data_IF_989803829084
#
_entry.id   IF_989803829084
#
_cell.length_a   1.000
_cell.length_b   1.000
_cell.length_c   1.000
_cell.angle_alpha   90.00
_cell.angle_beta   90.00
_cell.angle_gamma   90.00
#
_symmetry.space_group_name_H-M   'P 1'
#
loop_
_entity.id
_entity.type
_entity.pdbx_description
1 polymer ?
#
# COMPACT_ATOMS: atom_id res chain seq x y z
N UNK A 1 -7.69 -11.92 21.77
CA UNK A 1 -6.68 -13.25 22.06
C UNK A 1 -6.07 -14.03 20.82
N UNK A 2 -4.25 -13.02 20.75
CA UNK A 2 -3.50 -13.08 19.78
C UNK A 2 -2.78 -14.42 20.20
N UNK A 3 -2.38 -15.37 19.41
CA UNK A 3 -1.68 -16.73 19.61
C UNK A 3 -0.34 -15.84 19.63
N UNK A 4 0.29 -15.91 20.50
CA UNK A 4 2.04 -15.86 20.10
C UNK A 4 2.59 -16.69 19.39
N UNK A 5 2.91 -16.02 18.41
CA UNK A 5 3.69 -16.39 17.30
C UNK A 5 4.44 -18.12 17.71
N UNK A 6 4.49 -18.86 16.99
CA UNK A 6 5.13 -20.50 17.25
C UNK A 6 6.66 -19.59 16.92
N UNK A 7 7.94 -20.37 18.02
CA UNK A 7 8.78 -20.29 17.84
C UNK A 7 9.88 -20.14 16.59
N UNK A 8 8.85 -21.68 15.65
CA UNK A 8 9.76 -21.03 14.37
C UNK A 8 8.95 -19.85 13.55
N UNK A 9 8.05 -19.71 13.24
CA UNK A 9 7.55 -18.46 12.37
C UNK A 9 7.81 -17.18 12.97
N UNK A 10 8.54 -16.95 14.09
CA UNK A 10 9.77 -15.78 14.82
C UNK A 10 11.13 -15.96 14.16
N UNK A 11 11.47 -17.36 14.39
CA UNK A 11 12.52 -17.43 13.43
C UNK A 11 12.87 -17.24 12.00
N UNK A 12 11.79 -17.82 10.97
CA UNK A 12 11.85 -17.13 9.67
C UNK A 12 11.21 -16.01 9.88
N UNK A 13 10.69 -15.44 10.18
CA UNK A 13 11.31 -13.66 10.10
C UNK A 13 11.95 -13.44 10.38
N UNK A 14 13.03 -13.40 11.16
CA UNK A 14 14.33 -13.26 11.57
C UNK A 14 15.32 -13.07 10.66
N UNK A 15 15.10 -14.57 10.45
CA UNK A 15 16.27 -14.99 8.69
C UNK A 15 15.41 -14.13 7.99
N UNK A 16 14.70 -13.74 7.54
CA UNK A 16 13.74 -13.17 6.37
C UNK A 16 14.21 -11.57 6.43
N UNK A 17 14.48 -11.10 7.79
CA UNK A 17 14.86 -10.22 8.08
C UNK A 17 16.15 -9.65 7.83
N UNK A 18 16.96 -10.64 8.23
CA UNK A 18 18.33 -10.79 7.91
C UNK A 18 18.71 -10.88 6.71
N UNK A 19 18.37 -10.97 5.74
CA UNK A 19 18.19 -11.42 4.19
C UNK A 19 17.65 -10.03 3.60
N UNK A 20 16.63 -9.63 3.73
CA UNK A 20 16.22 -8.14 3.19
C UNK A 20 17.04 -7.33 3.54
N UNK A 21 17.80 -7.09 5.06
CA UNK A 21 18.69 -5.95 4.94
C UNK A 21 20.03 -6.31 4.86
N UNK A 22 20.21 -6.94 4.33
CA UNK A 22 21.61 -6.71 3.36
C UNK A 22 21.48 -7.05 1.52
N UNK A 23 20.23 -7.25 1.23
CA UNK A 23 19.91 -7.49 0.07
C UNK A 23 19.32 -6.42 -0.48
N UNK A 24 18.53 -6.65 -2.02
CA UNK A 24 17.38 -5.69 -2.38
C UNK A 24 16.14 -6.49 -2.31
N UNK A 25 14.79 -5.45 -1.80
CA UNK A 25 13.28 -6.03 -2.20
C UNK A 25 12.61 -4.83 -2.65
N UNK A 26 11.40 -5.00 -3.01
CA UNK A 26 10.99 -3.82 -3.69
C UNK A 26 10.45 -3.26 -2.53
N UNK A 27 9.35 -1.97 -2.82
CA UNK A 27 9.51 -1.04 -1.64
C UNK A 27 7.96 -1.78 -1.09
N UNK A 28 7.29 -3.09 -1.08
CA UNK A 28 6.86 -3.41 -0.22
C UNK A 28 7.05 -4.75 0.52
N UNK A 29 8.66 -5.13 0.64
CA UNK A 29 9.20 -6.12 0.96
C UNK A 29 9.43 -5.52 2.07
N UNK A 30 9.45 -5.06 3.01
CA UNK A 30 9.10 -4.89 4.57
C UNK A 30 8.29 -5.35 5.15
N UNK A 31 6.75 -5.64 4.62
CA UNK A 31 5.78 -6.08 4.60
C UNK A 31 5.17 -7.25 5.15
N UNK A 32 6.56 -8.11 4.22
CA UNK A 32 6.43 -9.34 3.96
C UNK A 32 7.06 -10.05 5.38
N UNK A 33 7.40 -8.91 6.34
CA UNK A 33 7.81 -9.23 8.13
C UNK A 33 6.72 -9.26 8.83
N UNK A 34 5.54 -8.87 8.29
CA UNK A 34 4.30 -8.86 9.00
C UNK A 34 3.46 -10.32 9.64
N UNK A 35 2.85 -9.77 10.77
CA UNK A 35 2.46 -11.39 11.26
C UNK A 35 1.52 -12.14 9.89
N UNK A 36 1.60 -13.15 9.80
CA UNK A 36 0.69 -14.31 8.78
C UNK A 36 0.97 -14.29 7.86
N UNK A 37 2.22 -13.71 7.28
CA UNK A 37 3.03 -14.38 6.62
C UNK A 37 3.75 -15.47 6.33
N UNK A 38 4.18 -16.31 5.51
CA UNK A 38 5.06 -17.43 5.16
C UNK A 38 6.15 -16.69 4.30
N UNK A 39 7.13 -17.90 4.39
CA UNK A 39 8.53 -17.93 3.99
C UNK A 39 8.91 -18.87 2.96
N UNK A 40 9.07 -18.52 2.03
CA UNK A 40 10.08 -19.74 0.82
C UNK A 40 11.45 -19.13 0.63
N UNK A 41 12.30 -20.25 1.14
CA UNK A 41 13.73 -19.44 1.20
C UNK A 41 14.68 -19.80 0.15
N UNK A 42 15.36 -19.25 -0.51
CA UNK A 42 16.34 -19.61 -1.57
C UNK A 42 17.45 -20.50 -0.91
N UNK A 43 18.38 -21.58 -0.90
CA UNK A 43 19.08 -22.41 -0.60
C UNK A 43 20.00 -21.50 -0.40
N UNK A 44 20.84 -21.75 0.76
CA UNK A 44 22.06 -20.46 1.46
C UNK A 44 21.75 -19.21 1.50
N UNK A 45 20.43 -18.93 1.91
CA UNK A 45 19.93 -17.73 2.50
C UNK A 45 20.08 -16.78 1.36
N UNK A 46 19.86 -16.88 0.04
CA UNK A 46 20.57 -16.06 -1.07
C UNK A 46 19.55 -15.12 -1.60
N UNK A 47 17.74 -15.65 -1.27
CA UNK A 47 16.69 -14.93 -0.99
C UNK A 47 15.70 -15.54 -0.65
N UNK A 48 14.53 -14.99 -0.63
CA UNK A 48 13.11 -15.65 -0.46
C UNK A 48 11.54 -14.69 -0.94
N UNK A 49 10.75 -14.96 -0.76
CA UNK A 49 9.32 -14.98 -1.32
C UNK A 49 8.53 -14.62 0.12
N UNK A 50 8.21 -13.46 0.48
CA UNK A 50 6.72 -13.77 1.20
C UNK A 50 5.01 -13.72 0.90
N UNK A 51 4.89 -14.53 1.20
CA UNK A 51 3.18 -15.03 0.79
C UNK A 51 2.68 -14.94 1.83
N UNK A 52 1.16 -15.56 1.31
CA UNK A 52 0.05 -16.15 2.19
C UNK A 52 -0.76 -16.83 1.14
N UNK A 53 -1.18 -18.21 1.78
CA UNK A 53 -1.62 -18.99 0.74
C UNK A 53 -3.34 -19.21 1.44
N UNK A 54 -4.24 -19.15 0.22
CA UNK A 54 -5.97 -19.15 0.42
C UNK A 54 -6.66 -19.99 -0.54
N UNK A 55 -6.78 -21.31 0.13
CA UNK A 55 -7.30 -22.27 -0.42
C UNK A 55 -6.37 -22.64 -1.39
N UNK A 56 -5.85 -22.55 -2.33
CA UNK A 56 -4.88 -23.42 -3.47
C UNK A 56 -4.32 -22.42 -4.15
N UNK A 57 -4.30 -21.02 -3.77
CA UNK A 57 -3.43 -20.14 -4.37
C UNK A 57 -2.41 -19.06 -3.35
N UNK A 58 -1.29 -19.38 -3.81
CA UNK A 58 -0.59 -18.46 -2.56
C UNK A 58 -0.25 -17.15 -3.50
N UNK A 59 -0.43 -16.07 -2.93
CA UNK A 59 -0.34 -14.76 -2.94
C UNK A 59 0.77 -13.92 -2.44
N UNK A 60 1.94 -13.86 -3.71
CA UNK A 60 2.68 -13.15 -2.92
C UNK A 60 2.51 -11.69 -2.47
N UNK A 61 3.75 -11.00 -1.53
CA UNK A 61 3.78 -9.58 -1.33
C UNK A 61 5.09 -8.98 -2.13
N UNK A 62 4.73 -9.07 -3.61
CA UNK A 62 5.50 -8.20 -3.92
C UNK A 62 6.31 -9.26 -4.81
N UNK A 63 7.46 -8.98 -5.41
CA UNK A 63 8.87 -9.93 -6.09
C UNK A 63 9.60 -10.49 -5.06
N UNK A 64 10.37 -11.54 -5.22
CA UNK A 64 11.43 -11.98 -4.31
C UNK A 64 12.60 -10.85 -4.00
N UNK A 65 13.01 -11.17 -2.43
CA UNK A 65 13.59 -10.52 -2.08
C UNK A 65 15.28 -11.20 -2.34
N UNK A 66 16.01 -10.57 -2.47
CA UNK A 66 17.32 -11.27 -3.33
C UNK A 66 18.72 -10.54 -2.96
N UNK A 67 19.62 -11.42 -2.50
CA UNK A 67 21.56 -10.89 -2.15
C UNK A 67 22.10 -10.68 -3.59
N UNK A 68 23.20 -10.65 -3.33
CA UNK A 68 23.89 -10.32 -4.90
C UNK A 68 24.52 -11.68 -5.31
N UNK A 69 24.03 -12.92 -4.17
CA UNK A 69 24.52 -14.42 -4.67
C UNK A 69 23.22 -14.69 -5.53
N UNK A 70 22.07 -14.43 -5.55
CA UNK A 70 20.61 -14.95 -6.58
C UNK A 70 19.94 -13.73 -7.57
N UNK A 71 19.44 -14.24 -8.47
CA UNK A 71 19.17 -13.36 -9.26
C UNK A 71 17.51 -13.60 -9.02
N UNK A 72 16.64 -12.05 -9.38
CA UNK A 72 15.39 -12.45 -8.99
C UNK A 72 14.13 -13.58 -9.85
N UNK A 73 15.20 -14.03 -11.31
CA UNK A 73 14.33 -14.90 -11.49
C UNK A 73 14.80 -16.25 -11.19
N UNK A 74 15.69 -16.59 -10.45
CA UNK A 74 16.17 -17.97 -10.01
C UNK A 74 15.40 -18.06 -9.04
N UNK A 75 15.03 -17.42 -8.15
CA UNK A 75 14.19 -17.22 -6.85
C UNK A 75 13.00 -17.34 -6.81
N UNK A 76 12.18 -16.47 -8.26
CA UNK A 76 10.73 -16.84 -9.02
C UNK A 76 10.83 -18.19 -9.25
N UNK A 77 11.27 -18.90 -9.89
CA UNK A 77 11.20 -20.32 -10.72
C UNK A 77 11.29 -21.31 -9.65
N UNK A 78 12.12 -20.89 -8.26
CA UNK A 78 12.54 -22.09 -7.14
C UNK A 78 11.17 -22.25 -6.51
N UNK A 79 10.51 -20.75 -6.31
CA UNK A 79 9.43 -20.41 -5.43
C UNK A 79 7.88 -21.26 -6.21
N UNK A 80 7.97 -21.05 -7.68
CA UNK A 80 7.03 -21.71 -8.45
C UNK A 80 6.99 -23.27 -9.04
N UNK A 81 8.44 -23.80 -8.52
CA UNK A 81 8.49 -24.67 -8.37
C UNK A 81 8.01 -25.39 -6.91
N UNK A 82 8.44 -25.15 -5.76
CA UNK A 82 7.98 -25.14 -4.74
C UNK A 82 6.25 -25.05 -4.87
N UNK A 83 5.99 -24.25 -5.08
CA UNK A 83 4.13 -23.84 -4.92
C UNK A 83 3.71 -25.15 -5.52
N UNK A 84 4.10 -25.16 -6.97
CA UNK A 84 3.64 -26.49 -7.72
C UNK A 84 3.50 -27.80 -6.98
N UNK A 85 4.48 -28.09 -6.48
CA UNK A 85 4.75 -29.45 -5.45
C UNK A 85 3.63 -29.49 -4.32
N UNK A 86 3.58 -27.84 -3.60
CA UNK A 86 2.09 -28.40 -2.80
C UNK A 86 1.22 -28.25 -3.39
N UNK A 87 0.70 -28.18 -4.84
CA UNK A 87 -0.60 -28.13 -5.42
C UNK A 87 -1.17 -26.52 -5.55
N UNK A 88 -0.53 -25.39 -5.23
CA UNK A 88 -0.85 -23.88 -4.87
C UNK A 88 -0.43 -23.66 -6.74
N UNK A 89 -1.12 -22.77 -6.86
CA UNK A 89 -0.76 -21.81 -8.34
C UNK A 89 -0.32 -20.40 -7.56
N UNK A 90 0.62 -19.98 -8.21
CA UNK A 90 1.09 -18.46 -7.67
C UNK A 90 0.64 -17.29 -8.65
N UNK A 91 -0.17 -16.40 -7.74
CA UNK A 91 -0.52 -15.22 -7.92
C UNK A 91 0.74 -14.14 -7.31
N UNK A 92 1.76 -13.49 -8.24
CA UNK A 92 2.55 -12.26 -8.08
C UNK A 92 1.83 -11.38 -7.77
N UNK A 93 1.56 -10.57 -6.54
CA UNK A 93 0.77 -9.70 -6.27
C UNK A 93 1.30 -8.17 -6.09
N UNK A 94 1.55 -6.95 -6.36
CA UNK A 94 1.85 -5.89 -6.34
C UNK A 94 3.25 -6.17 -7.01
N UNK A 95 3.86 -6.30 -8.39
CA UNK A 95 4.98 -6.77 -8.32
C UNK A 95 4.95 -5.29 -9.67
N UNK A 96 6.48 -5.15 -10.10
CA UNK A 96 6.88 -3.69 -10.77
C UNK A 96 6.40 -4.28 -11.96
N UNK A 97 6.44 -3.28 -13.27
CA UNK A 97 5.71 -3.94 -14.40
C UNK A 97 6.90 -4.44 -15.12
N UNK A 98 8.55 -4.45 -14.52
CA UNK A 98 9.29 -4.90 -15.21
C UNK A 98 9.58 -6.37 -14.98
N UNK A 99 8.80 -7.05 -14.05
CA UNK A 99 8.96 -8.45 -13.29
C UNK A 99 7.83 -9.28 -14.44
N UNK A 100 8.57 -9.51 -15.57
CA UNK A 100 8.15 -10.13 -16.42
C UNK A 100 8.26 -11.67 -16.24
N UNK A 101 7.34 -12.49 -15.89
CA UNK A 101 7.45 -13.78 -16.10
C UNK A 101 6.87 -14.72 -17.71
N UNK A 102 7.60 -15.90 -17.79
CA UNK A 102 7.05 -16.51 -18.95
C UNK A 102 5.97 -17.50 -18.41
N UNK A 103 4.52 -17.37 -19.39
CA UNK A 103 3.61 -17.36 -19.24
C UNK A 103 2.70 -16.98 -18.67
N UNK A 104 2.99 -15.86 -17.80
CA UNK A 104 2.22 -15.16 -17.04
C UNK A 104 2.08 -13.82 -17.61
N UNK A 105 0.38 -13.24 -17.45
CA UNK A 105 -0.57 -12.18 -18.17
C UNK A 105 -0.24 -11.07 -16.53
N UNK A 106 -0.28 -10.06 -16.82
CA UNK A 106 -0.52 -9.18 -16.24
C UNK A 106 -1.74 -8.14 -15.86
N UNK A 107 -2.01 -8.07 -15.02
CA UNK A 107 -3.23 -6.86 -14.62
C UNK A 107 -2.73 -5.66 -13.95
N UNK A 108 -3.09 -4.39 -14.17
CA UNK A 108 -2.84 -3.32 -12.95
C UNK A 108 -3.70 -3.21 -11.81
N UNK A 109 -3.17 -3.19 -10.62
CA UNK A 109 -3.61 -3.48 -9.54
C UNK A 109 -3.84 -2.61 -8.66
N UNK A 110 -2.89 -1.33 -8.93
CA UNK A 110 -2.24 -0.16 -8.23
C UNK A 110 -1.63 1.01 -8.86
N UNK A 111 -1.61 1.88 -8.65
CA UNK A 111 -0.29 2.90 -8.54
C UNK A 111 0.32 3.82 -7.35
N UNK A 112 1.41 3.33 -7.38
CA UNK A 112 2.35 3.92 -7.00
C UNK A 112 2.70 5.50 -6.90
N UNK A 113 2.88 6.68 -5.83
CA UNK A 113 3.63 7.54 -5.57
C UNK A 113 4.69 7.97 -5.43
N UNK A 114 5.95 7.98 -5.96
CA UNK A 114 7.37 8.02 -5.64
C UNK A 114 7.80 9.49 -5.68
N UNK A 115 8.57 9.93 -4.69
CA UNK A 115 8.79 11.60 -4.57
C UNK A 115 10.45 11.18 -4.39
N UNK A 116 11.01 11.97 -5.63
CA UNK A 116 12.80 11.54 -5.91
C UNK A 116 12.99 13.00 -4.49
N UNK A 117 13.99 12.53 -3.60
CA UNK A 117 14.62 13.47 -2.48
C UNK A 117 15.68 14.66 -3.20
N UNK A 118 16.08 14.17 -3.96
CA UNK A 118 17.82 14.41 -4.60
C UNK A 118 16.88 16.26 -5.06
N UNK A 119 16.06 16.61 -5.35
CA UNK A 119 15.54 18.25 -5.19
C UNK A 119 14.06 18.98 -4.83
N UNK A 120 13.92 18.42 -3.51
CA UNK A 120 12.57 17.98 -3.13
C UNK A 120 12.54 19.88 -1.96
N UNK A 121 12.78 20.64 -3.03
CA UNK A 121 12.55 22.52 -2.51
C UNK A 121 11.67 22.83 -2.59
N UNK A 122 10.33 21.93 -2.80
CA UNK A 122 9.31 22.36 -2.71
C UNK A 122 8.92 23.78 -3.19
N UNK A 123 9.53 24.13 -3.86
CA UNK A 123 9.63 25.82 -4.70
C UNK A 123 8.82 25.82 -5.87
N UNK A 124 8.46 26.85 -5.79
CA UNK A 124 7.36 27.42 -6.73
C UNK A 124 5.80 27.58 -6.37
N UNK A 125 4.82 27.93 -7.51
CA UNK A 125 3.42 28.03 -7.20
C UNK A 125 2.75 27.04 -6.74
N UNK A 126 3.47 25.75 -7.14
CA UNK A 126 2.66 23.78 -7.96
C UNK A 126 2.94 23.63 -5.90
N UNK A 127 3.74 24.03 -5.58
CA UNK A 127 3.96 23.33 -4.23
C UNK A 127 3.20 24.61 -2.72
N UNK A 128 2.54 25.15 -2.91
CA UNK A 128 1.98 26.17 -2.59
C UNK A 128 1.26 25.78 -1.07
N UNK A 129 0.66 24.69 -1.45
CA UNK A 129 0.04 24.08 -0.27
C UNK A 129 0.52 23.70 0.78
N UNK A 130 1.89 22.65 0.07
CA UNK A 130 3.10 21.98 0.76
C UNK A 130 4.03 22.84 1.74
N UNK A 131 4.17 24.00 1.23
CA UNK A 131 4.80 25.68 2.03
C UNK A 131 3.80 25.82 3.27
N UNK A 132 2.46 26.10 2.92
CA UNK A 132 1.60 26.48 3.92
C UNK A 132 1.07 26.09 4.66
N UNK A 133 1.10 24.46 4.47
CA UNK A 133 0.98 22.77 5.62
C UNK A 133 2.06 23.51 6.70
N UNK A 134 3.52 23.54 6.56
CA UNK A 134 4.99 23.42 6.94
C UNK A 134 4.39 25.17 7.37
N UNK A 135 4.40 26.03 7.05
CA UNK A 135 4.36 27.49 7.74
C UNK A 135 3.37 27.20 8.95
N UNK A 136 2.07 26.84 8.61
CA UNK A 136 0.72 26.75 9.59
C UNK A 136 1.61 25.90 10.94
N UNK A 137 2.25 24.59 10.51
CA UNK A 137 2.65 24.07 11.49
C UNK A 137 3.35 24.68 12.51
N UNK A 138 4.53 25.32 11.81
CA UNK A 138 4.94 26.20 12.82
C UNK A 138 4.49 27.34 13.36
N UNK A 139 3.98 28.25 12.62
CA UNK A 139 2.68 29.15 13.35
C UNK A 139 2.05 28.36 14.44
N UNK A 140 1.22 27.71 14.27
CA UNK A 140 0.40 27.00 15.44
C UNK A 140 1.00 26.06 16.59
N UNK A 141 2.60 25.94 16.25
CA UNK A 141 3.22 24.78 17.55
C UNK A 141 3.08 23.43 17.24
N UNK A 142 2.92 23.10 15.87
CA UNK A 142 2.91 21.53 15.62
C UNK A 142 4.49 21.37 15.17
N UNK A 143 4.55 20.33 15.61
CA UNK A 143 6.38 19.83 15.09
C UNK A 143 6.10 17.89 14.87
N UNK A 144 7.22 18.15 14.24
CA UNK A 144 7.21 16.80 12.98
C UNK A 144 8.28 15.69 14.27
N UNK A 145 7.89 14.77 14.91
CA UNK A 145 8.52 14.00 15.92
C UNK A 145 8.84 12.58 14.83
N UNK A 146 10.23 12.76 14.34
CA UNK A 146 10.54 10.94 14.16
C UNK A 146 11.17 10.11 15.07
N UNK A 147 10.73 8.94 15.16
CA UNK A 147 10.79 7.81 16.41
C UNK A 147 10.41 6.69 16.32
N UNK A 148 10.79 5.86 17.18
CA UNK A 148 9.94 4.34 16.54
C UNK A 148 9.22 4.02 17.59
N UNK A 149 8.40 3.05 17.46
CA UNK A 149 6.99 2.63 18.39
C UNK A 149 7.71 2.40 19.91
N UNK A 150 9.23 1.60 19.86
CA UNK A 150 9.55 1.60 20.99
C UNK A 150 10.08 2.58 21.53
N UNK A 151 10.53 3.54 20.72
CA UNK A 151 10.72 4.84 21.89
C UNK A 151 9.48 5.70 22.20
N UNK A 152 8.38 5.44 21.69
CA UNK A 152 7.72 6.54 22.16
C UNK A 152 7.04 5.82 24.24
N UNK A 153 6.62 6.44 24.80
CA UNK A 153 6.11 6.93 26.19
C UNK A 153 5.01 5.83 25.94
N UNK A 154 4.04 5.31 27.14
CA UNK A 154 2.78 4.94 27.22
C UNK A 154 2.17 5.82 26.37
N UNK A 155 1.77 7.28 27.49
CA UNK A 155 1.05 8.12 26.45
C UNK A 155 0.96 8.25 25.44
N UNK A 156 1.80 8.52 24.25
CA UNK A 156 1.39 8.50 23.02
C UNK A 156 1.35 7.54 22.55
N UNK A 157 1.57 6.29 22.99
CA UNK A 157 0.92 5.34 22.42
C UNK A 157 -0.42 4.84 22.29
N UNK A 158 -0.92 4.83 23.51
CA UNK A 158 -2.14 5.30 24.32
C UNK A 158 -2.69 6.20 22.83
N UNK A 159 -2.64 7.77 22.61
CA UNK A 159 -2.74 8.21 21.70
C UNK A 159 -3.20 7.81 20.98
N UNK A 160 -1.98 7.19 19.61
CA UNK A 160 -2.01 6.53 18.50
C UNK A 160 -3.40 5.28 17.92
N UNK A 161 -3.39 4.45 19.80
CA UNK A 161 -4.18 3.61 19.61
C UNK A 161 -5.34 4.34 19.30
N UNK A 162 -6.02 5.47 19.70
CA UNK A 162 -7.20 5.96 20.18
C UNK A 162 -7.32 6.67 19.13
N UNK A 163 -6.61 7.22 18.00
CA UNK A 163 -6.71 8.02 17.14
C UNK A 163 -6.97 6.89 15.94
N UNK A 164 -6.68 5.37 16.14
CA UNK A 164 -6.45 4.64 15.19
C UNK A 164 -8.06 4.13 15.37
N UNK A 165 -8.40 3.73 16.71
CA UNK A 165 -9.59 3.28 16.92
C UNK A 165 -10.76 4.10 16.52
N UNK A 166 -10.60 5.31 16.47
CA UNK A 166 -11.56 6.02 16.23
C UNK A 166 -11.59 6.48 14.61
N UNK A 167 -10.60 6.26 14.00
CA UNK A 167 -10.49 6.32 12.52
C UNK A 167 -11.26 4.75 12.03
N UNK A 168 -11.34 3.39 12.30
CA UNK A 168 -11.57 2.28 12.07
C UNK A 168 -13.37 2.55 12.62
N UNK A 169 -13.78 2.83 13.81
CA UNK A 169 -15.10 3.36 13.79
C UNK A 169 -15.66 3.95 12.84
N UNK A 170 -15.01 5.14 12.25
CA UNK A 170 -15.54 5.97 11.27
C UNK A 170 -15.89 4.95 9.81
N UNK A 171 -15.16 3.96 9.22
CA UNK A 171 -15.26 3.10 8.18
C UNK A 171 -16.19 2.10 8.28
N UNK A 172 -17.07 1.83 7.29
CA UNK A 172 -18.12 0.70 7.17
C UNK A 172 -17.56 -0.26 6.46
N UNK A 173 -16.53 -0.93 6.72
CA UNK A 173 -15.75 -2.54 6.39
C UNK A 173 -14.25 -2.21 7.83
N UNK A 174 -14.11 -3.23 8.11
CA UNK A 174 -13.55 -3.62 9.13
C UNK A 174 -12.11 -3.51 8.37
N UNK A 175 -10.87 -3.57 9.28
CA UNK A 175 -9.65 -2.84 9.07
C UNK A 175 -9.01 -3.91 8.50
N UNK A 176 -8.49 -3.38 7.29
CA UNK A 176 -7.80 -4.48 6.44
C UNK A 176 -6.24 -5.09 6.30
N UNK A 177 -5.75 -6.17 6.31
CA UNK A 177 -4.67 -6.63 6.35
C UNK A 177 -3.80 -6.86 5.30
N UNK A 178 -2.47 -7.28 5.42
CA UNK A 178 -1.67 -7.68 3.94
C UNK A 178 -0.78 -6.85 3.50
N UNK A 179 -1.33 -5.83 3.07
CA UNK A 179 -0.27 -4.84 2.17
C UNK A 179 -0.81 -3.69 2.96
N UNK A 180 -1.74 -3.65 3.83
CA UNK A 180 -2.29 -2.60 4.64
C UNK A 180 -1.98 -2.39 6.16
N UNK A 181 -0.82 -1.89 6.91
CA UNK A 181 -0.65 -1.62 8.38
C UNK A 181 -2.06 -1.23 9.05
N UNK A 182 -2.20 -1.79 10.12
CA UNK A 182 -2.32 -1.82 11.46
C UNK A 182 -1.75 -0.93 12.60
N UNK A 183 -2.22 -0.60 13.91
CA UNK A 183 -1.26 -0.33 15.01
C UNK A 183 -0.13 -1.61 15.45
N UNK A 184 -0.58 -2.41 15.36
CA UNK A 184 0.88 -3.75 15.35
C UNK A 184 1.53 -3.35 14.64
N UNK A 185 1.40 -3.44 13.52
CA UNK A 185 2.69 -3.20 12.34
C UNK A 185 3.48 -2.19 12.74
N UNK A 186 2.81 -1.03 13.64
CA UNK A 186 3.72 -0.27 13.93
C UNK A 186 4.82 -0.51 14.87
N UNK A 187 4.70 -1.27 15.48
CA UNK A 187 5.85 -2.11 16.29
C UNK A 187 7.00 -3.03 15.87
N UNK A 188 6.81 -2.80 14.70
CA UNK A 188 7.98 -3.94 13.98
C UNK A 188 8.86 -3.29 14.02
N UNK A 189 9.98 -3.58 14.49
CA UNK A 189 11.49 -3.02 14.56
C UNK A 189 11.77 -2.98 13.30
N UNK A 190 12.32 -1.26 13.35
CA UNK A 190 12.98 -0.60 12.31
C UNK A 190 12.05 -0.04 11.71
N UNK A 191 10.30 0.06 11.55
CA UNK A 191 9.35 0.64 11.31
C UNK A 191 9.59 2.15 11.78
N UNK A 192 9.65 3.03 11.07
CA UNK A 192 10.07 4.27 11.92
C UNK A 192 8.26 4.93 11.57
N UNK A 193 8.04 5.90 12.59
CA UNK A 193 7.14 7.01 12.89
C UNK A 193 7.42 8.23 12.16
N UNK A 194 6.39 9.07 11.92
CA UNK A 194 6.33 10.50 12.03
C UNK A 194 5.32 11.14 13.11
N UNK A 195 5.42 11.37 13.78
CA UNK A 195 3.99 12.20 14.64
C UNK A 195 3.90 13.99 14.67
N UNK A 196 2.47 14.58 13.76
CA UNK A 196 2.39 15.90 14.40
C UNK A 196 1.93 15.97 15.62
N UNK A 197 2.83 16.63 16.81
CA UNK A 197 2.58 17.27 18.12
C UNK A 197 2.68 18.25 18.29
N UNK A 198 1.64 19.22 18.63
CA UNK A 198 1.11 20.20 19.36
C UNK A 198 1.93 20.47 20.69
N UNK A 199 2.07 21.75 21.09
CA UNK A 199 2.86 22.15 22.06
C UNK A 199 2.03 22.11 23.71
N UNK A 200 1.17 21.82 23.53
CA UNK A 200 0.58 20.89 24.57
C UNK A 200 0.22 19.14 24.59
N UNK A 201 1.05 19.22 23.93
CA UNK A 201 1.29 17.42 23.60
C UNK A 201 0.32 16.91 22.88
N UNK A 202 -0.78 17.17 22.38
CA UNK A 202 -2.01 16.99 21.84
C UNK A 202 -1.24 16.38 19.84
N UNK A 203 -1.39 14.79 19.90
CA UNK A 203 -1.30 14.28 18.49
C UNK A 203 -2.41 14.72 17.30
N UNK A 204 -1.77 15.21 16.49
CA UNK A 204 -2.67 15.64 15.38
C UNK A 204 -2.58 14.79 14.19
N UNK A 205 -1.65 13.97 13.93
CA UNK A 205 -1.45 12.58 13.65
C UNK A 205 -0.49 11.71 13.65
N UNK A 206 -0.55 10.71 12.67
CA UNK A 206 0.83 9.70 12.96
C UNK A 206 0.84 9.45 11.27
N UNK A 207 2.23 8.48 10.85
CA UNK A 207 2.43 8.05 9.67
C UNK A 207 3.37 6.84 9.67
N UNK A 208 3.02 5.87 9.25
CA UNK A 208 4.63 4.73 9.40
C UNK A 208 5.42 4.91 8.04
N UNK A 209 6.62 4.78 8.47
CA UNK A 209 7.76 4.74 7.22
C UNK A 209 8.30 3.29 7.25
N UNK A 210 8.18 2.78 6.62
CA UNK A 210 8.88 1.10 6.23
C UNK A 210 10.01 1.03 5.30
N UNK A 211 11.57 0.81 5.46
CA UNK A 211 12.91 0.95 5.15
C UNK A 211 12.57 0.13 4.06
N UNK A 212 13.34 0.22 2.75
CA UNK A 212 13.78 -0.37 1.77
C UNK A 212 15.01 -0.48 1.37
N UNK A 213 15.33 -1.73 1.56
CA UNK A 213 16.66 -2.10 0.73
C UNK A 213 17.32 -1.96 -0.49
N UNK A 214 18.31 -1.71 -0.63
CA UNK A 214 19.05 -1.93 -2.13
C UNK A 214 20.16 -2.04 -1.67
N UNK A 215 20.89 -3.59 -2.27
CA UNK A 215 22.15 -4.09 -1.92
C UNK A 215 22.96 -3.42 -0.71
N UNK A 216 21.95 -3.79 0.27
CA UNK A 216 22.42 -4.13 1.86
C UNK A 216 22.07 -2.45 2.25
N UNK A 217 21.70 -1.64 1.45
CA UNK A 217 22.03 0.16 1.73
C UNK A 217 20.17 0.53 2.41
N UNK A 218 20.20 1.17 2.97
CA UNK A 218 18.96 2.03 2.84
C UNK A 218 18.80 3.05 2.17
N UNK A 219 17.35 2.49 0.93
CA UNK A 219 17.16 3.05 -0.54
C UNK A 219 16.13 4.30 -0.23
N UNK A 220 15.73 4.01 0.73
CA UNK A 220 14.13 5.05 0.82
C UNK A 220 13.00 4.31 1.88
N UNK A 221 12.56 5.16 1.95
CA UNK A 221 11.09 4.47 2.62
C UNK A 221 9.86 4.53 1.91
N UNK A 222 8.60 3.42 2.58
CA UNK A 222 7.37 3.51 2.17
C UNK A 222 6.25 4.01 3.16
N UNK A 223 5.70 4.71 2.48
CA UNK A 223 4.89 4.73 3.31
C UNK A 223 3.56 4.01 3.41
N UNK A 224 3.13 3.14 4.93
CA UNK A 224 2.63 2.81 5.14
C UNK A 224 0.76 3.38 5.80
N UNK A 225 0.96 2.75 7.25
CA UNK A 225 -0.07 3.60 8.24
C UNK A 225 0.07 4.99 7.89
N UNK A 226 -1.36 5.44 7.85
CA UNK A 226 -1.82 7.09 7.86
C UNK A 226 -2.99 7.47 8.99
N UNK A 227 -2.83 8.08 10.17
CA UNK A 227 -3.92 8.50 10.77
C UNK A 227 -3.90 9.90 10.96
N UNK A 228 -4.93 10.84 11.10
CA UNK A 228 -5.18 12.38 11.64
C UNK A 228 -6.07 12.54 12.81
N UNK A 229 -6.28 13.11 13.44
CA UNK A 229 -7.62 13.69 14.19
C UNK A 229 -8.05 15.00 13.15
N UNK A 230 -9.53 14.52 12.73
CA UNK A 230 -9.98 15.25 12.20
C UNK A 230 -10.49 16.47 12.40
N UNK A 231 -10.42 17.02 14.03
CA UNK A 231 -10.77 18.35 14.36
C UNK A 231 -9.40 18.67 14.96
N UNK A 232 -8.07 18.57 14.57
CA UNK A 232 -7.03 19.39 14.61
C UNK A 232 -6.68 19.68 13.73
N UNK A 233 -5.65 20.14 13.73
CA UNK A 233 -4.29 20.55 12.62
C UNK A 233 -4.76 20.25 11.43
N UNK A 234 -5.25 21.13 10.64
CA UNK A 234 -6.10 20.96 9.11
C UNK A 234 -5.03 19.94 7.90
N UNK A 235 -4.25 20.71 7.89
CA UNK A 235 -2.57 20.21 6.64
C UNK A 235 -2.21 19.40 7.76
N UNK A 236 -2.22 18.42 8.46
CA UNK A 236 -1.78 17.47 8.85
C UNK A 236 -0.85 16.61 7.92
N UNK A 237 -1.66 15.84 7.04
CA UNK A 237 -1.08 15.00 6.49
C UNK A 237 -0.40 15.36 5.12
N UNK A 238 -0.59 16.63 4.60
CA UNK A 238 0.30 17.43 3.66
C UNK A 238 2.05 17.62 4.42
N UNK A 239 1.84 18.45 5.56
CA UNK A 239 2.79 18.77 7.09
C UNK A 239 3.29 17.10 6.85
N UNK A 240 2.94 16.15 7.59
CA UNK A 240 3.90 14.50 7.69
C UNK A 240 4.63 14.17 6.40
N UNK A 241 3.94 14.04 5.19
CA UNK A 241 4.65 13.85 3.87
C UNK A 241 5.51 14.75 3.80
N UNK A 242 5.39 16.08 4.18
CA UNK A 242 6.36 17.37 3.38
C UNK A 242 8.02 16.68 4.01
N UNK A 243 7.39 16.76 5.57
CA UNK A 243 8.51 16.45 6.47
C UNK A 243 9.23 14.82 6.52
N UNK A 244 8.50 14.20 6.20
CA UNK A 244 9.26 12.77 5.70
C UNK A 244 10.33 12.80 4.48
N UNK A 245 9.27 13.30 3.68
CA UNK A 245 10.62 13.76 2.15
C UNK A 245 11.77 14.12 2.65
N UNK A 246 11.66 15.60 3.52
CA UNK A 246 12.63 16.29 3.92
C UNK A 246 13.40 15.65 5.16
N UNK A 247 13.58 14.69 5.96
CA UNK A 247 14.18 13.76 6.63
C UNK A 247 14.72 12.81 5.75
N UNK A 248 14.38 12.17 4.90
CA UNK A 248 14.68 11.17 3.68
C UNK A 248 16.08 11.62 3.06
N UNK A 249 15.22 12.89 2.60
CA UNK A 249 16.65 13.76 1.80
C UNK A 249 17.79 13.96 2.72
N UNK A 250 17.61 14.47 3.68
CA UNK A 250 18.59 14.72 4.83
C UNK A 250 19.36 13.88 5.09
N UNK A 251 19.00 12.56 5.09
CA UNK A 251 19.62 11.09 5.38
C UNK A 251 20.22 10.92 4.17
N UNK A 252 20.40 11.67 2.71
CA UNK A 252 21.01 11.00 1.42
C UNK A 252 19.70 9.95 1.05
N UNK A 253 18.77 9.25 1.45
CA UNK A 253 17.80 8.67 0.44
C UNK A 253 17.50 9.32 -0.69
N UNK A 254 17.49 8.11 -1.19
CA UNK A 254 17.49 8.27 -2.78
C UNK A 254 15.19 8.96 -2.85
N UNK A 255 14.16 8.25 -2.32
CA UNK A 255 12.96 8.48 -2.48
C UNK A 255 12.59 8.28 -1.44
N UNK A 256 11.09 8.46 -1.09
CA UNK A 256 10.40 7.92 -0.61
C UNK A 256 9.04 7.93 -1.49
N UNK A 257 8.50 6.78 -0.97
CA UNK A 257 7.23 6.21 -1.82
C UNK A 257 6.11 6.59 -0.60
N UNK A 258 4.78 7.37 -1.32
CA UNK A 258 3.82 7.51 -0.78
C UNK A 258 2.85 6.51 -0.98
N UNK A 259 3.69 4.93 -1.47
CA UNK A 259 2.50 3.87 -1.17
C UNK A 259 1.70 4.10 -2.83
N UNK A 260 1.30 2.34 -2.73
CA UNK A 260 0.23 2.22 -3.97
C UNK A 260 -1.04 2.87 -3.67
N UNK A 261 -1.81 3.64 -4.56
CA UNK A 261 -3.15 3.93 -4.39
C UNK A 261 -3.83 2.82 -5.38
N UNK A 262 -4.81 1.62 -4.19
CA UNK A 262 -5.11 0.88 -5.23
C UNK A 262 -6.30 1.29 -6.11
N UNK A 263 -6.55 0.31 -7.37
CA UNK A 263 -7.42 0.80 -8.50
C UNK A 263 -7.49 2.45 -8.93
N UNK A 264 -6.76 3.14 -8.60
CA UNK A 264 -5.94 4.61 -9.26
C UNK A 264 -4.93 3.99 -10.08
N UNK A 265 -5.25 4.58 -11.63
CA UNK A 265 -4.47 4.56 -12.56
C UNK A 265 -4.72 6.21 -13.21
N UNK A 266 -3.10 6.19 -13.91
CA UNK A 266 -3.48 7.11 -14.64
C UNK A 266 -3.61 7.18 -15.88
N UNK A 267 -3.52 6.03 -16.85
CA UNK A 267 -4.12 5.76 -18.20
C UNK A 267 -5.39 5.25 -18.35
N UNK A 268 -5.99 5.23 -19.56
CA UNK A 268 -7.12 4.63 -19.75
C UNK A 268 -6.73 2.58 -19.48
N UNK A 269 -7.62 2.24 -19.26
CA UNK A 269 -7.73 0.72 -19.41
C UNK A 269 -7.75 -0.14 -20.52
N UNK A 270 -6.87 -0.93 -20.43
CA UNK A 270 -6.15 -1.63 -22.16
C UNK A 270 -6.78 -2.75 -22.07
N UNK A 271 -7.77 -3.60 -20.94
CA UNK A 271 -8.67 -4.72 -20.92
C UNK A 271 -9.70 -5.12 -20.26
N UNK A 272 -11.17 -5.40 -21.03
CA UNK A 272 -12.09 -5.33 -20.48
C UNK A 272 -12.36 -6.30 -18.54
N UNK A 273 -11.09 -6.63 -18.30
CA UNK A 273 -10.88 -6.96 -17.06
C UNK A 273 -10.69 -5.99 -15.55
N UNK A 274 -10.20 -4.73 -16.36
CA UNK A 274 -9.41 -3.64 -15.84
C UNK A 274 -10.48 -2.50 -15.95
N UNK A 275 -11.02 -2.51 -16.89
CA UNK A 275 -12.56 -1.80 -16.75
C UNK A 275 -13.72 -2.46 -15.69
N UNK A 276 -13.56 -3.71 -15.14
CA UNK A 276 -14.49 -4.72 -13.97
C UNK A 276 -13.50 -3.96 -12.94
N UNK A 277 -12.34 -3.84 -12.86
CA UNK A 277 -11.53 -3.64 -11.41
C UNK A 277 -11.38 -1.99 -11.21
N UNK A 278 -11.84 -1.14 -12.52
CA UNK A 278 -12.03 0.00 -12.10
C UNK A 278 -13.46 0.23 -11.57
N UNK A 279 -14.25 -0.14 -12.09
CA UNK A 279 -15.85 -0.04 -11.22
C UNK A 279 -16.06 -0.68 -10.32
N UNK A 280 -15.23 -1.64 -9.61
CA UNK A 280 -15.11 -2.40 -8.60
C UNK A 280 -13.98 -0.81 -7.63
N UNK A 281 -13.20 -0.80 -8.28
CA UNK A 281 -12.82 0.69 -7.34
C UNK A 281 -13.69 1.55 -7.08
N UNK A 282 -14.33 1.95 -7.56
CA UNK A 282 -15.37 2.83 -7.59
C UNK A 282 -16.86 2.67 -6.83
N UNK A 283 -16.71 1.48 -6.55
CA UNK A 283 -17.57 0.81 -5.38
C UNK A 283 -17.39 0.71 -4.15
N UNK A 284 -15.58 0.67 -3.60
CA UNK A 284 -15.18 0.19 -2.46
C UNK A 284 -14.97 1.75 -2.14
N UNK A 285 -14.95 2.90 -3.20
CA UNK A 285 -14.37 4.26 -2.78
C UNK A 285 -15.08 4.45 -1.66
N UNK A 286 -16.59 4.69 -1.25
CA UNK A 286 -16.91 5.76 -0.45
C UNK A 286 -16.86 4.64 1.05
N UNK A 287 -16.44 3.94 1.04
CA UNK A 287 -16.34 2.96 2.14
C UNK A 287 -14.52 3.13 2.68
N UNK A 288 -13.94 3.61 1.90
CA UNK A 288 -12.42 3.09 2.49
C UNK A 288 -11.79 4.69 2.14
N UNK A 289 -12.17 5.68 0.91
CA UNK A 289 -11.94 6.86 0.94
C UNK A 289 -10.48 7.09 0.28
N UNK A 290 -10.03 6.02 -0.81
CA UNK A 290 -9.10 6.45 -1.31
C UNK A 290 -8.55 7.62 -2.62
N UNK A 291 -9.26 7.86 -2.60
CA UNK A 291 -9.47 9.14 -4.40
C UNK A 291 -8.94 10.33 -2.44
N UNK A 292 -9.68 10.69 -1.94
CA UNK A 292 -9.09 11.53 -0.81
C UNK A 292 -7.58 11.34 -0.26
N UNK A 293 -7.03 10.23 -0.39
CA UNK A 293 -5.52 9.80 -0.08
C UNK A 293 -4.96 10.06 -1.12
N UNK A 294 -5.26 9.57 -2.72
CA UNK A 294 -4.64 9.89 -3.61
C UNK A 294 -4.65 11.54 -4.33
N UNK A 295 -5.38 12.24 -4.16
CA UNK A 295 -5.74 14.02 -3.79
C UNK A 295 -4.77 14.51 -3.23
N UNK A 296 -4.32 13.66 -2.14
CA UNK A 296 -3.08 14.79 -1.18
C UNK A 296 -1.73 13.73 -1.19
N UNK A 297 -1.57 12.66 -2.13
CA UNK A 297 -0.50 12.96 -3.01
C UNK A 297 0.17 13.25 -4.09
N UNK A 298 -1.20 13.80 -4.78
CA UNK A 298 -0.64 14.30 -6.35
C UNK A 298 -0.30 15.87 -5.66
N UNK A 299 -0.60 16.04 -4.47
CA UNK A 299 -0.23 17.56 -4.50
C UNK A 299 1.03 17.72 -4.09
N UNK A 300 1.89 16.70 -4.06
CA UNK A 300 3.61 16.72 -4.26
C UNK A 300 3.90 16.48 -5.35
N UNK A 301 2.99 16.45 -6.33
CA UNK A 301 3.55 15.85 -8.05
C UNK A 301 4.49 14.90 -8.28
N UNK A 302 4.39 13.36 -7.53
CA UNK A 302 5.14 12.57 -7.85
C UNK A 302 5.44 11.63 -8.97
N UNK A 303 6.42 11.20 -9.54
CA UNK A 303 6.54 10.10 -10.33
C UNK A 303 5.81 9.55 -9.69
N UNK A 304 5.27 8.44 -10.59
CA UNK A 304 3.68 7.69 -10.91
C UNK A 304 4.65 5.92 -11.61
N UNK A 305 4.32 5.01 -11.00
CA UNK A 305 4.71 3.44 -11.48
C UNK A 305 3.35 2.55 -10.82
N UNK A 306 3.44 1.70 -12.18
CA UNK A 306 2.23 0.82 -11.76
C UNK A 306 2.71 -0.96 -11.04
N UNK A 307 1.67 -1.08 -10.06
CA UNK A 307 1.95 -2.28 -9.42
C UNK A 307 1.12 -3.39 -10.40
N UNK A 308 1.59 -4.36 -10.41
CA UNK A 308 0.40 -5.60 -10.80
C UNK A 308 0.65 -6.78 -10.74
N UNK A 309 -0.37 -7.59 -10.49
CA UNK A 309 -1.04 -8.90 -10.62
C UNK A 309 -0.97 -9.85 -11.56
N UNK A 310 0.72 -10.67 -11.17
CA UNK A 310 0.90 -11.37 -12.03
C UNK A 310 0.42 -12.71 -12.20
N UNK A 311 -0.08 -13.61 -13.06
CA UNK A 311 -0.92 -14.82 -13.11
C UNK A 311 -0.91 -15.77 -14.48
N UNK A 312 -0.88 -16.94 -14.09
CA UNK A 312 -0.95 -17.86 -15.32
C UNK A 312 -2.08 -18.39 -16.19
N UNK A 313 -3.15 -17.99 -15.57
CA UNK A 313 -4.73 -18.88 -15.78
C UNK A 313 -5.59 -18.01 -16.04
N UNK A 314 -6.06 -17.37 -17.22
CA UNK A 314 -7.43 -16.76 -17.06
C UNK A 314 -8.41 -17.14 -16.36
N UNK A 315 -8.99 -18.49 -16.45
CA UNK A 315 -9.71 -19.57 -16.16
C UNK A 315 -9.66 -19.19 -14.55
N UNK A 316 -8.65 -19.26 -13.63
CA UNK A 316 -8.74 -18.95 -12.17
C UNK A 316 -8.45 -17.86 -11.45
N UNK A 317 -9.02 -16.66 -12.80
CA UNK A 317 -8.71 -15.50 -12.14
C UNK A 317 -9.59 -15.37 -11.34
N UNK A 318 -10.38 -15.93 -11.49
CA UNK A 318 -11.71 -15.80 -9.75
C UNK A 318 -11.35 -16.27 -8.32
N UNK A 319 -10.51 -17.51 -8.59
CA UNK A 319 -10.03 -18.02 -7.54
C UNK A 319 -8.77 -16.93 -6.96
N UNK A 320 -8.00 -16.28 -7.71
CA UNK A 320 -7.25 -15.34 -7.32
C UNK A 320 -7.77 -14.48 -6.81
N UNK A 321 -8.41 -13.78 -7.80
CA UNK A 321 -9.32 -12.32 -6.58
C UNK A 321 -9.91 -12.55 -5.30
N UNK A 322 -10.25 -14.06 -5.17
CA UNK A 322 -10.91 -14.47 -3.95
C UNK A 322 -9.91 -14.26 -3.44
N UNK A 323 -8.71 -15.10 -3.15
CA UNK A 323 -7.28 -15.49 -2.24
C UNK A 323 -6.95 -14.09 -2.15
N UNK A 324 -6.84 -13.20 -2.75
CA UNK A 324 -6.28 -11.76 -2.71
C UNK A 324 -7.11 -11.23 -1.57
N UNK A 325 -8.49 -10.81 -1.84
CA UNK A 325 -9.37 -10.23 -1.04
C UNK A 325 -9.34 -10.71 0.37
N UNK A 326 -9.08 -13.06 0.55
CA UNK A 326 -8.82 -12.96 1.81
C UNK A 326 -7.36 -12.78 2.68
N UNK A 327 -6.56 -12.36 1.82
CA UNK A 327 -5.61 -11.70 2.31
C UNK A 327 -5.26 -10.48 2.99
N UNK A 328 -6.57 -9.50 2.44
CA UNK A 328 -6.79 -8.15 3.32
C UNK A 328 -7.62 -8.35 4.33
N UNK A 329 -8.90 -9.31 4.40
CA UNK A 329 -10.13 -9.54 4.87
C UNK A 329 -10.36 -10.69 5.78
N UNK A 330 -9.10 -11.84 6.62
CA UNK A 330 -8.85 -12.66 6.66
C UNK A 330 -9.92 -13.14 7.90
N UNK A 331 -10.62 -12.20 8.26
CA UNK A 331 -11.47 -12.37 9.90
C UNK A 331 -12.85 -12.64 9.22
N UNK A 332 -13.22 -12.08 7.66
CA UNK A 332 -14.43 -12.33 6.93
C UNK A 332 -14.96 -13.91 7.10
N UNK A 333 -16.06 -13.92 7.51
CA UNK A 333 -16.59 -15.51 6.99
C UNK A 333 -17.03 -15.36 5.67
N UNK A 334 -17.14 -16.70 5.24
CA UNK A 334 -17.44 -16.80 3.79
C UNK A 334 -18.69 -16.42 3.07
N UNK A 335 -19.52 -16.42 4.42
CA UNK A 335 -20.64 -15.46 4.15
C UNK A 335 -21.03 -14.36 3.59
N UNK A 336 -19.76 -13.27 4.32
CA UNK A 336 -19.91 -12.02 4.05
C UNK A 336 -19.25 -11.94 2.80
N UNK A 337 -18.00 -12.60 2.58
CA UNK A 337 -17.88 -12.23 0.96
C UNK A 337 -18.49 -12.20 -0.02
N UNK A 338 -19.90 -13.33 0.15
CA UNK A 338 -21.25 -13.12 -0.85
C UNK A 338 -21.50 -12.24 -0.68
N UNK A 339 -21.83 -11.39 0.55
CA UNK A 339 -22.17 -9.74 0.59
C UNK A 339 -21.36 -8.90 -0.40
N UNK A 340 -20.71 -8.93 -0.27
CA UNK A 340 -19.75 -7.91 -0.98
C UNK A 340 -19.48 -8.19 -2.37
N UNK A 341 -19.50 -9.26 -2.71
CA UNK A 341 -20.08 -9.62 -4.67
C UNK A 341 -21.06 -9.37 -4.92
N UNK A 342 -22.32 -9.56 -3.96
CA UNK A 342 -23.32 -9.29 -4.18
C UNK A 342 -23.95 -7.72 -4.31
N UNK A 343 -22.98 -6.80 -3.61
CA UNK A 343 -22.83 -5.73 -3.42
C UNK A 343 -22.16 -5.20 -4.76
N UNK A 344 -21.01 -5.29 -5.03
CA UNK A 344 -20.28 -6.09 -6.45
C UNK A 344 -21.20 -5.99 -7.45
N UNK A 345 -21.50 -7.28 -7.43
CA UNK A 345 -22.66 -7.42 -8.55
C UNK A 345 -24.15 -6.19 -9.04
N UNK A 346 -24.63 -5.93 -7.87
CA UNK A 346 -25.71 -5.20 -7.58
C UNK A 346 -25.49 -3.97 -8.45
N UNK A 347 -24.17 -3.07 -8.22
CA UNK A 347 -23.90 -1.58 -8.66
C UNK A 347 -23.94 -1.90 -10.23
N UNK A 348 -23.82 -3.07 -10.84
CA UNK A 348 -24.19 -3.69 -12.46
C UNK A 348 -25.80 -3.15 -13.31
N UNK A 349 -26.89 -2.65 -11.92
CA UNK A 349 -27.60 -2.13 -12.85
C UNK A 349 -27.50 -1.00 -14.06
N UNK A 350 -27.30 -1.10 -15.57
CA UNK A 350 -27.47 0.20 -16.63
C UNK A 350 -28.08 1.00 -15.92
N UNK A 351 -27.11 1.98 -15.61
CA UNK A 351 -28.40 3.67 -15.70
C UNK A 351 -28.83 3.51 -16.93
N UNK A 352 -30.22 4.05 -16.87
CA UNK A 352 -31.70 3.75 -17.35
C UNK A 352 -30.79 4.90 -18.57
N UNK A 353 -30.90 4.16 -20.22
CA UNK A 353 -30.64 4.60 -21.50
C UNK A 353 -31.19 5.88 -21.77
N UNK A 354 -30.91 7.38 -20.35
CA UNK A 354 -31.62 8.06 -21.13
C UNK A 354 -31.45 8.57 -22.13
N UNK A 355 -33.04 8.88 -22.84
CA UNK A 355 -32.87 8.96 -24.61
C UNK A 355 -32.16 10.63 -25.06
N UNK A 356 -31.29 9.97 -26.34
CA UNK A 356 -30.67 11.63 -26.20
C UNK A 356 -31.38 12.27 -26.49
N UNK A 357 -30.87 13.78 -26.36
CA UNK A 357 -31.70 15.07 -26.43
C UNK A 357 -31.74 15.32 -28.21
N UNK A 358 -33.43 15.23 -28.45
CA UNK A 358 -33.76 15.91 -29.42
C UNK A 358 -32.71 17.28 -30.04
N UNK A 359 -32.24 17.01 -31.78
CA UNK A 359 -31.21 18.46 -31.98
C UNK A 359 -32.14 19.18 -31.89
N UNK A 360 -31.94 20.61 -31.79
CA UNK A 360 -32.35 21.75 -31.82
C UNK A 360 -32.42 22.63 -33.17
N UNK A 361 -33.46 22.99 -32.94
CA UNK A 361 -34.00 23.56 -34.26
C UNK A 361 -33.26 24.59 -34.80
N UNK A 362 -32.51 24.70 -35.90
CA UNK A 362 -31.48 25.70 -36.39
C UNK A 362 -32.53 27.32 -36.69
N UNK A 363 -32.08 28.08 -36.38
CA UNK A 363 -32.25 29.14 -36.43
C UNK A 363 -32.87 29.14 -38.38
N UNK A 364 -34.09 29.80 -38.33
CA UNK A 364 -34.48 30.44 -39.52
C UNK A 364 -33.38 31.92 -39.63
N UNK A 365 -33.22 32.18 -40.99
CA UNK A 365 -32.81 33.42 -41.01
C UNK A 365 -34.25 34.54 -41.42
N UNK A 366 -33.67 35.55 -41.15
CA UNK A 366 -35.12 36.99 -41.54
C UNK A 366 -34.35 37.47 -42.04
N UNK A 367 -35.53 37.97 -43.00
CA UNK A 367 -35.15 38.86 -44.42
C UNK A 367 -34.51 39.76 -44.58
#
# INVERSE_FOLDING_TARGET
MTSAPSGAAESDRERARAILTRGTGDHLAWMGLWEGNRFFFMGGDTGYVAFRVSRNVAVTLGGPVRTEESTRDEIADAFEEFAAEQGWRVAWYSVSEDFARAGFRTIHVAEESLLLTDNLEFKGKRFQNIRTARNRAAKEGVRAVWTTWADLDVEMREKIVALSEQWVADKALPEMGFTLGSVDELAVDGTMLLLAVGEDGHLHGVTSWLPVYECGELAGYTLDFMRRDTDGFRPTVEFLLAEAAAIAGAEGLKWVSLSGAPLARSGEPESLLEVLLDRAGASIEPLYGFRSLAASKYKFHPTHSGWYLAYDDELALGAIAFAVVSCYLPTMKPSDYAGVVKEFLATRQPADRGAPPSPAAAPTPHP
#
